data_IF_413453377308
#
_entry.id   IF_413453377308
#
_cell.length_a   1.000
_cell.length_b   1.000
_cell.length_c   1.000
_cell.angle_alpha   90.00
_cell.angle_beta   90.00
_cell.angle_gamma   90.00
#
_symmetry.space_group_name_H-M   'P 1'
#
loop_
_entity.id
_entity.type
_entity.pdbx_description
1 polymer ?
#
# COMPACT_ATOMS: atom_id res chain seq x y z
N UNK A 1 23.48 -2.37 7.54
CA UNK A 1 24.53 -1.20 7.31
C UNK A 1 23.40 -0.05 7.39
N UNK A 2 23.39 0.81 7.01
CA UNK A 2 22.72 2.09 6.89
C UNK A 2 21.84 2.46 5.59
N UNK A 3 20.43 2.58 5.27
CA UNK A 3 20.41 2.18 4.30
C UNK A 3 19.89 4.03 3.85
N UNK A 4 20.02 4.04 2.59
CA UNK A 4 20.33 5.26 1.82
C UNK A 4 18.84 5.93 1.71
N UNK A 5 18.52 7.01 1.74
CA UNK A 5 16.89 8.02 1.65
C UNK A 5 16.27 7.86 0.53
N UNK A 6 16.65 6.99 -0.38
CA UNK A 6 16.36 7.01 -1.81
C UNK A 6 15.32 5.49 -1.66
N UNK A 7 14.27 5.51 -2.40
CA UNK A 7 13.19 4.74 -2.38
C UNK A 7 13.26 4.60 -4.14
N UNK A 8 13.73 3.74 -4.93
CA UNK A 8 13.60 3.99 -6.83
C UNK A 8 12.83 2.78 -7.18
N UNK A 9 12.62 2.76 -8.26
CA UNK A 9 12.06 1.49 -9.12
C UNK A 9 12.49 0.82 -9.66
N UNK A 10 12.33 -0.14 -10.66
CA UNK A 10 13.02 -1.13 -11.88
C UNK A 10 12.07 -1.04 -12.76
N UNK A 11 12.37 -1.38 -14.54
CA UNK A 11 11.87 -0.97 -15.30
C UNK A 11 11.13 -2.06 -15.89
N UNK A 12 11.43 -3.24 -15.54
CA UNK A 12 10.45 -4.47 -16.00
C UNK A 12 10.65 -5.81 -14.81
N UNK A 13 10.45 -6.64 -15.94
CA UNK A 13 10.28 -8.24 -14.80
C UNK A 13 11.53 -8.73 -14.46
N UNK A 14 12.56 -8.38 -15.01
CA UNK A 14 14.02 -8.94 -14.04
C UNK A 14 14.85 -7.75 -14.68
N UNK A 15 16.04 -8.05 -13.46
CA UNK A 15 17.13 -6.74 -13.64
C UNK A 15 17.71 -6.24 -14.61
N UNK A 16 18.02 -5.82 -15.23
CA UNK A 16 19.00 -5.23 -15.78
C UNK A 16 20.52 -4.98 -15.20
N UNK A 17 21.75 -4.62 -16.34
CA UNK A 17 22.51 -3.83 -15.68
C UNK A 17 22.60 -3.25 -14.79
N UNK A 18 21.93 -2.13 -15.49
CA UNK A 18 21.43 -0.58 -14.90
C UNK A 18 20.76 -0.60 -13.86
N UNK A 19 20.24 -1.18 -13.54
CA UNK A 19 19.31 -1.98 -12.48
C UNK A 19 20.16 -2.55 -11.40
N UNK A 20 21.02 -3.04 -10.97
CA UNK A 20 22.07 -3.83 -10.61
C UNK A 20 22.89 -2.35 -10.16
N UNK A 21 23.85 -1.74 -10.90
CA UNK A 21 24.46 -0.63 -10.47
C UNK A 21 23.72 0.49 -9.79
N UNK A 22 22.48 0.68 -9.77
CA UNK A 22 21.55 1.60 -9.46
C UNK A 22 21.07 1.28 -7.84
N UNK A 23 20.79 -0.22 -7.72
CA UNK A 23 20.22 -0.80 -6.64
C UNK A 23 21.31 -0.68 -5.56
N UNK A 24 22.73 -1.34 -6.12
CA UNK A 24 24.00 -1.23 -5.40
C UNK A 24 24.35 0.23 -4.85
N UNK A 25 24.04 1.54 -5.47
CA UNK A 25 23.86 2.76 -4.44
C UNK A 25 24.05 2.95 -3.63
N UNK A 26 24.82 3.51 -3.06
CA UNK A 26 24.80 3.82 -1.46
C UNK A 26 23.12 4.38 -0.82
N UNK A 27 23.34 5.60 -1.69
CA UNK A 27 21.98 6.17 -1.36
C UNK A 27 20.36 5.37 -1.92
N UNK A 28 20.59 4.73 -2.27
CA UNK A 28 19.36 4.04 -2.60
C UNK A 28 19.43 2.90 -1.07
N UNK A 29 18.11 2.75 -0.74
CA UNK A 29 17.74 2.26 0.64
C UNK A 29 16.48 1.27 0.22
N UNK A 30 15.87 1.43 -1.29
CA UNK A 30 14.59 0.31 -1.19
C UNK A 30 14.23 0.43 -2.34
N UNK A 31 13.22 -0.28 -2.55
CA UNK A 31 12.53 -0.18 -4.08
C UNK A 31 10.82 -0.12 -3.66
N UNK A 32 10.39 0.19 -4.59
CA UNK A 32 8.76 0.13 -4.69
C UNK A 32 8.48 -0.65 -5.92
N UNK A 33 7.88 -1.93 -6.21
CA UNK A 33 7.08 -2.56 -7.12
C UNK A 33 5.59 -1.71 -7.49
N UNK A 34 6.12 -2.33 -8.91
CA UNK A 34 4.23 -1.68 -9.89
C UNK A 34 4.14 -2.92 -10.78
N UNK A 35 2.73 -2.77 -11.34
CA UNK A 35 2.07 -3.94 -12.07
C UNK A 35 3.35 -4.45 -13.37
N UNK A 36 4.00 -3.16 -13.96
CA UNK A 36 5.01 -3.49 -14.67
C UNK A 36 6.02 -4.61 -14.47
N UNK A 37 6.56 -4.73 -12.97
CA UNK A 37 6.83 -5.98 -12.47
C UNK A 37 6.81 -7.22 -12.18
N UNK A 38 5.12 -7.60 -12.15
CA UNK A 38 5.09 -8.44 -12.15
C UNK A 38 4.20 -9.48 -13.22
N UNK A 39 4.67 -10.21 -13.98
CA UNK A 39 4.22 -11.45 -14.49
C UNK A 39 3.21 -12.60 -13.57
N UNK A 40 4.04 -13.14 -13.02
CA UNK A 40 3.53 -14.46 -12.24
C UNK A 40 4.06 -14.47 -10.90
N UNK A 41 3.81 -15.54 -9.95
CA UNK A 41 4.18 -15.93 -8.64
C UNK A 41 6.08 -16.06 -8.69
N UNK A 42 6.38 -17.14 -9.95
CA UNK A 42 7.72 -17.99 -9.93
C UNK A 42 8.81 -16.40 -10.36
N UNK A 43 8.12 -15.75 -11.28
CA UNK A 43 8.88 -14.38 -11.76
C UNK A 43 8.98 -13.28 -10.71
N UNK A 44 7.97 -13.15 -9.92
CA UNK A 44 8.22 -12.08 -8.84
C UNK A 44 9.06 -12.80 -7.65
N UNK A 45 9.31 -13.70 -7.33
CA UNK A 45 9.52 -14.56 -6.23
C UNK A 45 11.53 -14.38 -7.09
N UNK A 46 11.90 -14.62 -8.37
CA UNK A 46 13.08 -14.66 -9.05
C UNK A 46 13.53 -13.21 -9.06
N UNK A 47 12.64 -12.54 -9.38
CA UNK A 47 13.07 -10.60 -9.32
C UNK A 47 13.39 -10.41 -7.72
N UNK A 48 12.86 -11.23 -7.01
CA UNK A 48 13.07 -10.15 -4.97
C UNK A 48 14.07 -10.65 -4.91
N UNK A 49 14.74 -12.47 -4.90
CA UNK A 49 15.78 -12.97 -4.97
C UNK A 49 16.92 -12.00 -5.40
N UNK A 50 16.87 -11.71 -7.34
CA UNK A 50 17.51 -10.95 -7.53
C UNK A 50 17.96 -9.62 -6.48
N UNK A 51 17.38 -8.90 -6.50
CA UNK A 51 17.51 -7.84 -5.41
C UNK A 51 18.19 -8.06 -4.08
N UNK A 52 17.40 -8.76 -3.07
CA UNK A 52 18.17 -9.88 -2.25
C UNK A 52 19.51 -10.22 -2.30
N UNK A 53 19.85 -10.70 -3.17
CA UNK A 53 21.39 -11.34 -3.65
C UNK A 53 22.09 -9.53 -3.70
N UNK A 54 21.66 -8.53 -4.11
CA UNK A 54 22.71 -7.22 -4.47
C UNK A 54 22.48 -6.57 -3.02
N UNK A 55 21.82 -6.24 -2.22
CA UNK A 55 21.81 -5.48 -0.97
C UNK A 55 21.21 -6.51 0.35
N UNK A 56 20.91 -8.04 0.70
CA UNK A 56 20.52 -8.37 1.69
C UNK A 56 18.88 -8.04 2.27
N UNK A 57 18.87 -8.63 2.98
CA UNK A 57 17.41 -8.62 3.59
C UNK A 57 16.98 -7.13 4.07
N UNK A 58 18.04 -6.65 4.77
CA UNK A 58 18.10 -5.48 5.06
C UNK A 58 17.23 -3.92 4.27
N UNK A 59 17.82 -4.43 3.04
CA UNK A 59 17.05 -3.51 1.90
C UNK A 59 15.64 -3.28 1.82
N UNK A 60 14.78 -2.44 1.74
CA UNK A 60 13.36 -2.10 1.48
C UNK A 60 12.82 -2.62 -0.12
N UNK A 61 12.09 -3.40 0.04
CA UNK A 61 10.88 -3.70 -0.58
C UNK A 61 9.65 -3.59 -0.48
N UNK A 62 8.85 -2.43 -1.15
CA UNK A 62 7.66 -2.01 -0.84
C UNK A 62 6.39 -2.45 -2.02
N UNK A 63 5.38 -2.13 -2.30
CA UNK A 63 4.49 -2.49 -3.29
C UNK A 63 3.21 -1.72 -2.47
N UNK A 64 2.06 -1.32 -3.95
CA UNK A 64 1.15 -0.98 -3.19
C UNK A 64 -0.39 -1.61 -3.31
N UNK A 65 -0.35 -2.49 -2.22
CA UNK A 65 -1.31 -3.23 -2.24
C UNK A 65 -2.36 -3.04 -1.37
N UNK A 66 -3.77 -1.97 -2.16
CA UNK A 66 -4.64 -2.03 -1.51
C UNK A 66 -6.07 -3.11 -2.44
N UNK A 67 -6.40 -2.31 -3.45
CA UNK A 67 -7.64 -3.03 -3.96
C UNK A 67 -7.48 -2.53 -5.79
N UNK A 68 -8.07 -3.24 -6.52
CA UNK A 68 -8.51 -3.67 -8.28
C UNK A 68 -7.14 -2.79 -8.39
N UNK A 69 -7.25 -1.48 -9.07
CA UNK A 69 -5.89 -0.96 -10.09
C UNK A 69 -4.80 -0.50 -8.99
N UNK A 70 -5.09 -0.46 -7.70
CA UNK A 70 -4.14 -0.22 -6.53
C UNK A 70 -3.53 -1.71 -5.98
N UNK A 71 -4.17 -2.79 -6.82
CA UNK A 71 -3.75 -4.30 -6.40
C UNK A 71 -2.49 -4.69 -7.26
N UNK A 72 -1.19 -4.82 -7.37
CA UNK A 72 -0.37 -4.78 -8.28
C UNK A 72 -0.12 -6.25 -8.71
N UNK A 73 -0.26 -7.08 -7.78
CA UNK A 73 0.01 -8.17 -8.26
C UNK A 73 -1.69 -9.06 -8.10
N UNK A 74 -1.63 -9.83 -8.86
CA UNK A 74 -3.37 -10.48 -9.18
C UNK A 74 -3.05 -11.64 -9.69
N UNK A 75 -2.82 -12.02 -10.91
CA UNK A 75 -3.00 -13.17 -10.88
C UNK A 75 -2.05 -14.29 -9.05
N UNK A 76 -2.39 -15.29 -9.15
CA UNK A 76 -2.10 -15.85 -7.95
C UNK A 76 -2.09 -15.65 -6.16
N UNK A 77 -2.76 -14.01 -6.22
CA UNK A 77 -2.43 -13.53 -5.14
C UNK A 77 -4.81 -13.15 -4.41
N UNK A 78 -4.67 -13.25 -3.62
CA UNK A 78 -6.48 -13.06 -2.89
C UNK A 78 -6.68 -11.99 -3.98
N UNK A 79 -7.95 -11.47 -4.45
CA UNK A 79 -8.14 -10.43 -4.81
C UNK A 79 -8.67 -9.32 -3.15
N UNK A 80 -8.37 -8.31 -3.55
CA UNK A 80 -8.98 -7.58 -1.93
C UNK A 80 -10.00 -6.72 -2.23
N UNK A 81 -10.87 -6.68 -1.70
CA UNK A 81 -12.54 -6.14 -1.35
C UNK A 81 -12.29 -4.31 -1.67
N UNK A 82 -12.85 -3.68 -2.13
CA UNK A 82 -12.74 -2.35 -1.66
C UNK A 82 -12.72 -1.96 -0.63
N UNK A 83 -11.89 -0.72 0.25
CA UNK A 83 -11.98 -0.43 1.70
C UNK A 83 -13.24 -0.07 2.02
N UNK A 84 -13.98 0.87 1.03
CA UNK A 84 -15.24 1.29 1.28
C UNK A 84 -16.11 0.25 1.71
N UNK A 85 -15.94 -0.88 1.15
CA UNK A 85 -16.99 -1.98 1.13
C UNK A 85 -17.09 -2.73 3.19
N UNK A 86 -15.67 -2.36 3.63
CA UNK A 86 -15.77 -2.21 5.39
C UNK A 86 -16.49 -1.62 5.93
N UNK A 87 -16.56 -0.54 5.05
CA UNK A 87 -17.34 0.86 5.50
C UNK A 87 -18.85 0.26 5.86
N UNK A 88 -19.55 -0.50 4.67
CA UNK A 88 -21.16 -0.56 4.53
C UNK A 88 -21.02 -2.03 5.24
N UNK A 89 -20.10 -2.60 5.53
CA UNK A 89 -20.20 -3.49 6.50
C UNK A 89 -20.42 -3.03 7.93
N UNK A 90 -19.21 -1.94 8.33
CA UNK A 90 -19.48 -0.99 9.53
C UNK A 90 -20.57 -0.53 9.86
N UNK A 91 -21.24 0.04 9.05
CA UNK A 91 -22.62 0.56 9.61
C UNK A 91 -23.33 -0.08 10.04
N UNK A 92 -23.80 -1.82 9.41
CA UNK A 92 -24.17 -2.55 9.72
C UNK A 92 -24.12 -3.29 11.16
N UNK A 93 -22.60 -3.73 11.28
CA UNK A 93 -22.08 -4.94 12.25
C UNK A 93 -20.62 -4.37 11.97
N UNK A 94 -20.21 -3.53 12.80
CA UNK A 94 -19.15 -2.77 13.42
C UNK A 94 -17.47 -3.77 14.09
N UNK A 95 -18.36 -5.01 14.92
CA UNK A 95 -17.63 -5.80 14.98
C UNK A 95 -17.13 -6.77 13.99
N UNK A 96 -18.40 -7.35 13.37
CA UNK A 96 -17.23 -8.38 11.66
C UNK A 96 -17.16 -6.90 10.73
N UNK A 97 -17.38 -5.95 10.71
CA UNK A 97 -16.30 -5.42 10.47
C UNK A 97 -15.11 -5.38 10.19
N UNK A 98 -15.06 -4.78 11.48
CA UNK A 98 -13.19 -5.27 12.61
C UNK A 98 -12.54 -6.44 12.38
N UNK A 99 -13.19 -7.43 12.01
CA UNK A 99 -12.74 -8.70 12.34
C UNK A 99 -12.74 -8.54 10.86
N UNK A 100 -13.17 -8.48 9.40
CA UNK A 100 -12.78 -8.48 8.44
C UNK A 100 -11.71 -7.64 7.60
N UNK A 101 -11.80 -6.69 8.60
CA UNK A 101 -10.65 -5.47 8.02
C UNK A 101 -8.91 -6.41 8.63
N UNK A 102 -8.94 -7.12 9.68
CA UNK A 102 -7.90 -7.80 9.92
C UNK A 102 -7.87 -8.73 9.36
N UNK A 103 -8.22 -10.00 9.25
CA UNK A 103 -8.35 -10.61 8.03
C UNK A 103 -7.68 -10.53 6.89
N UNK A 104 -8.23 -9.10 6.24
CA UNK A 104 -7.83 -8.43 4.85
C UNK A 104 -6.35 -8.09 5.10
N UNK A 105 -6.04 -7.93 6.21
CA UNK A 105 -4.52 -7.19 6.70
C UNK A 105 -3.47 -8.53 6.97
N UNK A 106 -4.05 -9.60 7.69
CA UNK A 106 -3.22 -10.66 7.76
C UNK A 106 -2.82 -11.49 5.90
N UNK A 107 -4.29 -11.23 5.22
CA UNK A 107 -3.89 -12.10 3.80
C UNK A 107 -3.08 -11.54 2.99
N UNK A 108 -3.04 -9.88 2.89
CA UNK A 108 -2.18 -8.45 2.31
C UNK A 108 -1.00 -9.41 2.74
N UNK A 109 -0.32 -9.45 3.97
CA UNK A 109 0.64 -9.11 4.78
C UNK A 109 1.30 -10.94 4.48
N UNK A 110 0.31 -11.85 4.67
CA UNK A 110 0.74 -13.53 4.63
C UNK A 110 1.73 -13.54 2.94
N UNK A 111 0.03 -13.30 2.06
CA UNK A 111 0.87 -13.37 0.26
C UNK A 111 1.94 -12.53 0.65
N UNK A 112 2.08 -11.33 0.17
CA UNK A 112 3.62 -10.24 0.26
C UNK A 112 4.91 -11.00 0.63
N UNK A 113 4.61 -11.53 1.85
CA UNK A 113 5.54 -12.27 2.79
C UNK A 113 6.52 -13.20 1.83
N UNK A 114 5.56 -13.89 1.71
CA UNK A 114 6.11 -15.21 0.84
C UNK A 114 7.15 -15.04 -0.29
N UNK A 115 6.96 -13.38 -0.83
CA UNK A 115 8.22 -13.23 -2.47
C UNK A 115 8.76 -11.95 -1.19
N UNK A 116 9.00 -12.23 0.36
CA UNK A 116 9.58 -11.12 0.93
C UNK A 116 9.86 -10.00 0.45
N UNK A 117 8.49 -9.04 -0.20
CA UNK A 117 8.10 -8.15 0.50
C UNK A 117 8.03 -7.00 1.54
N UNK A 118 8.46 -6.33 1.89
CA UNK A 118 8.41 -6.03 3.12
C UNK A 118 7.11 -5.36 3.71
N UNK A 119 6.73 -4.01 3.31
CA UNK A 119 6.03 -3.86 3.38
C UNK A 119 4.83 -3.51 2.11
N UNK A 120 3.74 -2.72 2.36
CA UNK A 120 2.22 -2.67 1.65
C UNK A 120 2.18 -0.73 2.07
N UNK A 121 2.33 -0.01 0.95
CA UNK A 121 1.65 1.37 1.12
C UNK A 121 0.04 1.23 1.25
N UNK A 122 -0.75 0.73 2.49
CA UNK A 122 -1.62 0.77 2.78
C UNK A 122 -1.85 0.90 4.61
N UNK A 123 -2.96 1.38 5.30
CA UNK A 123 -3.97 2.13 4.86
C UNK A 123 -4.16 3.34 4.45
N UNK A 124 -5.45 3.82 3.29
CA UNK A 124 -6.13 4.47 3.02
C UNK A 124 -6.65 5.29 4.14
N UNK A 125 -6.05 6.21 4.34
CA UNK A 125 -6.70 6.85 5.94
C UNK A 125 -7.99 8.59 5.29
N UNK A 126 -7.43 8.87 4.27
CA UNK A 126 -8.41 9.47 3.90
C UNK A 126 -10.35 9.33 4.19
N UNK A 127 -10.75 10.72 4.22
CA UNK A 127 -12.28 10.50 5.20
C UNK A 127 -13.36 10.60 3.56
N UNK A 128 -13.90 10.17 3.29
CA UNK A 128 -14.69 10.25 2.22
C UNK A 128 -16.11 10.86 2.26
N UNK A 129 -15.53 12.62 1.69
CA UNK A 129 -16.25 13.18 1.91
C UNK A 129 -17.27 13.58 0.46
N UNK A 130 -17.33 12.25 -0.36
CA UNK A 130 -18.14 12.08 -1.74
C UNK A 130 -17.49 13.39 -2.66
N UNK A 131 -16.42 13.87 -2.35
CA UNK A 131 -16.31 15.04 -3.65
C UNK A 131 -14.71 14.69 -4.46
N UNK A 132 -13.98 13.68 -3.56
CA UNK A 132 -12.45 13.45 -4.22
C UNK A 132 -13.27 12.19 -5.53
N UNK A 133 -12.33 12.85 -6.81
CA UNK A 133 -12.41 11.97 -7.68
C UNK A 133 -11.20 11.60 -7.82
N UNK A 134 -10.29 11.30 -6.67
CA UNK A 134 -9.24 10.16 -6.54
C UNK A 134 -9.37 9.28 -5.88
N UNK A 135 -9.55 9.30 -4.69
CA UNK A 135 -10.23 8.59 -3.06
C UNK A 135 -10.85 7.28 -3.70
N UNK A 136 -12.41 8.02 -3.82
CA UNK A 136 -13.22 7.46 -4.14
C UNK A 136 -13.84 5.94 -3.06
N UNK A 137 -13.67 4.89 -3.72
CA UNK A 137 -13.75 3.59 -2.91
C UNK A 137 -12.34 2.80 -2.02
N UNK A 138 -11.56 3.96 -2.13
CA UNK A 138 -10.40 3.67 -1.68
C UNK A 138 -10.16 4.06 -0.12
N UNK A 139 -11.42 4.64 0.23
CA UNK A 139 -11.23 5.34 2.02
C UNK A 139 -11.98 4.46 2.16
N UNK A 140 -12.28 4.13 3.95
CA UNK A 140 -12.96 3.51 4.26
C UNK A 140 -14.44 3.53 4.42
N UNK A 141 -14.60 5.33 4.96
CA UNK A 141 -15.70 5.66 5.53
C UNK A 141 -15.82 7.00 5.51
N UNK A 142 -16.70 7.69 5.77
CA UNK A 142 -17.06 9.21 5.73
C UNK A 142 -16.67 9.72 7.28
N UNK A 143 -16.61 8.96 8.39
CA UNK A 143 -16.80 8.80 9.58
C UNK A 143 -15.50 8.31 10.36
N UNK A 144 -15.01 9.48 10.84
CA UNK A 144 -13.42 9.13 11.21
C UNK A 144 -13.41 8.45 12.22
N UNK A 145 -14.68 7.67 13.33
CA UNK A 145 -14.27 6.56 13.73
C UNK A 145 -14.44 4.89 13.57
N UNK A 146 -14.92 5.20 12.08
CA UNK A 146 -15.30 4.05 11.29
C UNK A 146 -13.82 3.76 10.77
N UNK A 147 -13.38 4.54 10.34
CA UNK A 147 -11.87 5.09 9.80
C UNK A 147 -10.84 4.59 10.60
N UNK A 148 -11.05 4.93 12.09
CA UNK A 148 -10.24 4.86 12.54
C UNK A 148 -10.12 3.54 13.10
N UNK A 149 -11.33 3.12 13.88
CA UNK A 149 -11.62 1.32 13.85
C UNK A 149 -10.85 0.51 12.98
N UNK A 150 -11.49 0.29 11.94
CA UNK A 150 -11.20 -0.05 10.55
C UNK A 150 -10.00 -0.21 9.81
N UNK A 151 -8.69 0.75 10.17
CA UNK A 151 -7.30 0.73 9.21
C UNK A 151 -6.94 0.51 10.90
N UNK A 152 -6.92 0.69 12.05
CA UNK A 152 -6.55 0.17 13.06
C UNK A 152 -6.36 -1.18 13.24
N UNK A 153 -7.84 -1.83 12.95
CA UNK A 153 -7.61 -3.57 12.46
C UNK A 153 -6.45 -4.15 11.05
N UNK A 154 -7.10 -3.40 10.43
CA UNK A 154 -6.10 -3.93 9.28
C UNK A 154 -4.54 -3.74 9.80
N UNK A 155 -4.16 -2.31 10.32
CA UNK A 155 -2.86 -2.72 10.75
C UNK A 155 -2.46 -3.88 11.56
N UNK A 156 -3.08 -4.40 12.34
CA UNK A 156 -2.93 -5.21 12.95
C UNK A 156 -2.83 -6.73 12.77
N UNK A 157 -3.93 -6.35 11.45
CA UNK A 157 -3.71 -7.92 11.37
C UNK A 157 -2.46 -8.17 10.05
N UNK A 158 -2.14 -6.66 9.25
CA UNK A 158 -0.67 -6.86 8.48
C UNK A 158 0.55 -6.98 9.92
N UNK A 159 0.27 -6.51 11.18
CA UNK A 159 1.70 -6.68 11.61
C UNK A 159 1.41 -8.53 12.31
N UNK A 160 0.72 -8.51 12.40
CA UNK A 160 -0.22 -10.42 12.98
C UNK A 160 1.02 -11.18 11.99
N UNK A 161 0.76 -10.55 10.83
CA UNK A 161 1.73 -11.49 9.48
C UNK A 161 2.97 -10.81 9.71
N UNK A 162 3.52 -10.12 10.42
CA UNK A 162 4.49 -9.63 10.31
C UNK A 162 5.03 -8.48 9.48
N UNK A 163 3.98 -7.55 8.90
CA UNK A 163 4.16 -6.47 8.04
C UNK A 163 3.74 -5.53 8.70
N UNK A 164 4.39 -3.89 8.25
CA UNK A 164 4.03 -2.69 8.38
C UNK A 164 3.36 -2.12 7.65
N UNK A 165 2.21 -1.18 7.60
CA UNK A 165 1.81 -0.72 7.07
C UNK A 165 2.25 0.90 7.46
N UNK A 166 1.45 1.85 5.68
CA UNK A 166 1.93 3.14 5.69
C UNK A 166 0.55 3.93 5.51
N UNK A 167 -0.05 4.73 6.43
CA UNK A 167 -1.11 5.30 6.49
C UNK A 167 -0.76 6.76 5.29
N UNK A 168 -1.88 6.89 4.69
CA UNK A 168 -1.82 7.94 3.90
C UNK A 168 -2.93 8.32 3.20
N UNK A 169 -3.32 9.74 2.92
CA UNK A 169 -1.99 10.89 2.83
C UNK A 169 -1.70 11.87 3.19
N UNK A 170 -1.31 11.86 4.30
CA UNK A 170 -1.18 12.41 5.10
C UNK A 170 -0.80 14.25 4.32
N UNK A 171 -1.45 15.26 4.98
CA UNK A 171 -2.85 15.55 6.04
C UNK A 171 -3.91 14.76 5.68
N UNK A 172 -4.22 14.63 4.37
CA UNK A 172 -5.66 14.34 4.06
C UNK A 172 -5.87 14.63 2.43
N UNK A 173 -6.29 13.62 2.01
CA UNK A 173 -6.67 13.45 0.37
C UNK A 173 -8.39 13.97 -0.02
N UNK A 174 -8.51 13.69 1.01
CA UNK A 174 -10.14 12.99 0.80
C UNK A 174 -11.33 14.46 0.73
N UNK A 175 -10.87 15.41 0.74
CA UNK A 175 -11.95 16.28 0.75
C UNK A 175 -10.90 17.26 -0.87
N UNK A 176 -9.89 16.78 -1.45
CA UNK A 176 -9.39 17.45 -2.23
C UNK A 176 -10.13 16.80 -3.82
N UNK A 177 -10.88 18.10 -4.52
CA UNK A 177 -11.47 17.70 -5.63
C UNK A 177 -10.96 17.48 -6.99
N UNK A 178 -9.46 18.26 -6.87
CA UNK A 178 -8.84 18.13 -7.81
C UNK A 178 -7.68 16.85 -7.77
N UNK A 179 -7.51 15.82 -9.18
CA UNK A 179 -6.07 14.88 -9.41
C UNK A 179 -5.06 15.61 -9.21
N UNK A 180 -4.32 15.03 -7.80
CA UNK A 180 -2.70 15.70 -7.86
C UNK A 180 -1.54 15.50 -8.49
N UNK A 181 -1.91 14.33 -9.79
CA UNK A 181 -1.40 14.09 -10.77
C UNK A 181 -1.51 14.54 -11.94
N UNK A 182 -2.77 15.70 -11.73
CA UNK A 182 -2.62 16.45 -13.39
C UNK A 182 -2.87 18.01 -13.04
N UNK A 183 -2.81 18.06 -11.55
CA UNK A 183 -2.88 20.01 -11.23
C UNK A 183 -2.24 20.01 -9.96
N UNK A 184 -2.28 21.09 -9.51
CA UNK A 184 -1.97 21.31 -8.12
C UNK A 184 -3.23 21.12 -6.97
N UNK A 185 -2.95 20.59 -6.07
CA UNK A 185 -4.11 20.35 -5.19
C UNK A 185 -4.24 21.57 -4.00
N UNK A 186 -5.16 22.16 -3.68
CA UNK A 186 -5.35 22.85 -2.57
C UNK A 186 -6.50 22.53 -1.52
N UNK A 187 -6.31 22.60 -0.31
CA UNK A 187 -7.10 22.21 0.63
C UNK A 187 -7.73 23.87 1.44
N UNK A 188 -8.48 24.76 1.28
CA UNK A 188 -9.11 25.78 1.74
C UNK A 188 -9.36 25.48 2.99
N UNK A 189 -9.60 24.44 3.65
CA UNK A 189 -10.16 24.41 5.03
C UNK A 189 -9.55 25.30 6.19
N UNK A 190 -9.56 25.58 7.18
CA UNK A 190 -8.78 26.04 8.67
C UNK A 190 -8.27 24.84 8.74
N UNK A 191 -6.85 25.51 9.40
CA UNK A 191 -6.31 24.05 10.18
C UNK A 191 -7.09 23.15 10.97
N UNK A 192 -7.86 24.03 11.92
CA UNK A 192 -8.17 23.28 13.14
C UNK A 192 -10.07 22.42 12.62
N UNK A 193 -10.17 22.26 11.35
CA UNK A 193 -11.07 21.70 10.47
C UNK A 193 -10.11 20.40 9.86
N UNK A 194 -9.04 20.14 9.54
CA UNK A 194 -8.28 19.39 9.03
C UNK A 194 -7.83 18.16 10.09
#
# INVERSE_FOLDING_TARGET
>A
MTLGPLMIDVEGLTLTNEDIKRISHPMVGGLILFTRNYKDTDQLKTLTDAIRKIRGHDFLIAVDHERGRVQRFREGFTTIPAMRKLGEVWDKDPKKANHLAFLIGQIIAAELRVFDIDFSFTPVLDIDYSESTVIRDRAFHGDIEAIKSLASNLLEGLKKAGMHGVGKHFPGHGYIKADSHLSISEDTRALDEI
#
